data_IF_523958781800
#
_entry.id   IF_523958781800
#
_cell.length_a   1.000
_cell.length_b   1.000
_cell.length_c   1.000
_cell.angle_alpha   90.00
_cell.angle_beta   90.00
_cell.angle_gamma   90.00
#
_symmetry.space_group_name_H-M   'P 1'
#
loop_
_entity.id
_entity.type
_entity.pdbx_description
1 polymer ?
#
# COMPACT_ATOMS: atom_id res chain seq x y z
N UNK A 1 38.87 -1.83 -21.08
CA UNK A 1 37.05 -2.07 -20.65
C UNK A 1 36.90 -1.62 -19.43
N UNK A 2 35.87 -0.28 -19.12
CA UNK A 2 35.96 -0.12 -17.90
C UNK A 2 34.35 -0.85 -17.48
N UNK A 3 34.27 -1.72 -16.23
CA UNK A 3 33.15 -2.25 -16.32
C UNK A 3 32.36 -1.20 -15.18
N UNK A 4 31.34 -0.50 -15.99
CA UNK A 4 30.57 -0.05 -15.60
C UNK A 4 29.73 -0.29 -14.49
N UNK A 5 30.56 -0.14 -13.19
CA UNK A 5 29.78 -0.29 -11.71
C UNK A 5 28.09 -0.23 -11.80
N UNK A 6 27.46 -0.73 -12.27
CA UNK A 6 25.83 -0.22 -12.46
C UNK A 6 25.57 -0.45 -10.38
N UNK A 7 25.94 0.74 -9.88
CA UNK A 7 24.67 0.54 -8.52
C UNK A 7 23.26 0.76 -8.83
N UNK A 8 22.73 -0.41 -8.90
CA UNK A 8 21.00 0.11 -9.73
C UNK A 8 20.51 0.48 -8.44
N UNK A 9 20.07 1.92 -8.02
CA UNK A 9 19.72 2.77 -7.46
C UNK A 9 18.06 1.66 -6.90
N UNK A 10 18.16 0.59 -6.19
CA UNK A 10 16.58 -0.02 -5.52
C UNK A 10 16.68 0.66 -4.27
N UNK A 11 15.08 0.45 -4.70
CA UNK A 11 13.88 0.87 -3.55
C UNK A 11 13.92 -0.46 -2.71
N UNK A 12 13.37 -0.02 -0.92
CA UNK A 12 13.74 -1.01 -0.08
C UNK A 12 12.52 -0.58 0.80
N UNK A 13 11.77 -1.45 0.67
CA UNK A 13 10.49 -1.53 1.57
C UNK A 13 10.27 -2.80 2.21
N UNK A 14 10.19 -2.74 3.49
CA UNK A 14 9.95 -3.60 4.87
C UNK A 14 11.49 -4.90 4.17
N UNK A 15 12.39 -4.94 3.40
CA UNK A 15 13.17 -5.22 3.02
C UNK A 15 13.10 -6.16 1.95
N UNK A 16 12.28 -5.97 1.46
CA UNK A 16 12.03 -6.02 -0.26
C UNK A 16 12.68 -5.27 -1.39
N UNK A 17 13.06 -5.58 -2.35
CA UNK A 17 13.74 -4.72 -3.35
C UNK A 17 13.19 -4.59 -4.82
N UNK A 18 13.13 -3.19 -4.80
CA UNK A 18 12.43 -3.11 -6.35
C UNK A 18 13.44 -1.90 -7.30
N UNK A 19 13.05 -2.45 -8.55
CA UNK A 19 13.95 -1.57 -9.04
C UNK A 19 12.86 -0.24 -9.89
N UNK A 20 11.69 -0.31 -9.55
CA UNK A 20 10.86 0.53 -9.88
C UNK A 20 10.68 1.32 -8.43
N UNK A 21 9.47 2.53 -8.61
CA UNK A 21 9.37 3.45 -7.21
C UNK A 21 8.29 3.95 -8.18
N UNK A 22 7.57 3.31 -9.30
CA UNK A 22 6.08 3.53 -9.66
C UNK A 22 5.60 2.46 -8.98
N UNK A 23 4.32 3.31 -8.15
CA UNK A 23 2.96 2.29 -7.37
C UNK A 23 1.62 2.84 -8.55
N UNK A 24 1.36 1.61 -9.06
CA UNK A 24 -0.21 1.79 -10.25
C UNK A 24 -1.20 1.99 -8.49
N UNK A 25 -2.19 2.74 -8.88
CA UNK A 25 -3.58 2.45 -8.38
C UNK A 25 -4.02 2.03 -9.53
N UNK A 26 -5.22 0.47 -8.74
CA UNK A 26 -6.02 -0.04 -9.44
C UNK A 26 -7.77 0.20 -9.76
N UNK A 27 -7.79 1.29 -9.00
CA UNK A 27 -8.92 1.42 -8.26
C UNK A 27 -9.94 2.23 -9.57
N UNK A 28 -9.47 2.82 -10.33
CA UNK A 28 -10.22 3.43 -11.48
C UNK A 28 -10.29 2.85 -13.18
N UNK A 29 -9.27 1.83 -12.90
CA UNK A 29 -8.89 1.34 -14.34
C UNK A 29 -9.31 0.10 -14.69
N UNK A 30 -9.58 -0.06 -16.36
CA UNK A 30 -9.29 -1.43 -16.60
C UNK A 30 -8.45 -2.17 -16.16
N UNK A 31 -8.59 -3.76 -16.34
CA UNK A 31 -7.85 -4.37 -16.03
C UNK A 31 -6.83 -4.94 -17.05
N UNK A 32 -7.25 -4.58 -18.54
CA UNK A 32 -6.48 -4.14 -19.65
C UNK A 32 -4.78 -3.04 -19.33
N UNK A 33 -5.59 -1.94 -18.78
CA UNK A 33 -4.58 -1.22 -18.70
C UNK A 33 -3.46 -1.22 -17.19
N UNK A 34 -4.33 -2.08 -16.59
CA UNK A 34 -3.42 -2.60 -15.07
C UNK A 34 -2.09 -3.72 -15.81
N UNK A 35 -2.66 -4.32 -16.70
CA UNK A 35 -1.63 -4.99 -17.45
C UNK A 35 -0.63 -4.60 -18.32
N UNK A 36 -1.35 -3.13 -19.09
CA UNK A 36 -0.30 -2.53 -19.72
C UNK A 36 0.77 -2.17 -18.97
N UNK A 37 0.25 -1.60 -17.98
CA UNK A 37 1.61 -0.90 -16.97
C UNK A 37 2.47 -1.55 -16.56
N UNK A 38 2.14 -2.78 -16.19
CA UNK A 38 2.99 -3.94 -15.73
C UNK A 38 4.06 -4.47 -16.69
N UNK A 39 3.46 -4.80 -17.41
CA UNK A 39 4.41 -4.58 -19.40
C UNK A 39 5.20 -3.81 -19.48
N UNK A 40 4.43 -2.63 -19.70
CA UNK A 40 5.16 -1.64 -21.12
C UNK A 40 5.69 -0.41 -19.58
N UNK A 41 5.36 -0.10 -18.45
CA UNK A 41 5.99 0.78 -17.38
C UNK A 41 6.90 0.22 -16.58
N UNK A 42 7.04 -1.46 -16.83
CA UNK A 42 7.50 -1.81 -15.49
C UNK A 42 6.98 -2.08 -13.71
N UNK A 43 5.75 -1.70 -13.91
CA UNK A 43 4.85 -1.60 -12.77
C UNK A 43 5.19 -2.59 -12.05
N UNK A 44 5.89 -2.70 -10.30
CA UNK A 44 6.33 -3.82 -9.87
C UNK A 44 5.09 -4.28 -8.27
N UNK A 45 4.42 -2.76 -7.92
CA UNK A 45 3.30 -2.67 -6.82
C UNK A 45 1.93 -2.20 -7.36
N UNK A 46 1.18 -2.85 -7.11
CA UNK A 46 0.12 -2.40 -7.55
C UNK A 46 -0.78 -2.39 -6.33
N UNK A 47 -2.13 -0.94 -5.94
CA UNK A 47 -2.53 -0.78 -5.11
C UNK A 47 -4.02 -1.88 -4.99
N UNK A 48 -4.73 -1.94 -4.66
CA UNK A 48 -5.84 -2.35 -4.75
C UNK A 48 -6.39 -1.97 -3.14
N UNK A 49 -8.38 -2.05 -3.77
CA UNK A 49 -8.72 -1.50 -2.60
C UNK A 49 -9.94 -3.02 -2.06
N UNK A 50 -10.05 -3.70 -1.26
CA UNK A 50 -10.57 -4.42 -0.67
C UNK A 50 -11.91 -4.21 -0.77
N UNK A 51 -12.69 -3.29 -0.75
CA UNK A 51 -14.22 -2.82 -0.33
C UNK A 51 -14.95 -2.84 -1.95
N UNK A 52 -14.13 -2.60 -2.84
CA UNK A 52 -14.46 -3.02 -3.88
C UNK A 52 -14.39 -4.27 -4.57
N UNK A 53 -14.07 -5.16 -3.73
CA UNK A 53 -13.62 -6.86 -4.39
C UNK A 53 -15.17 -7.46 -4.01
N UNK A 54 -16.30 -6.46 -3.21
CA UNK A 54 -17.02 -7.53 -2.84
C UNK A 54 -18.05 -7.51 -4.27
N UNK A 55 -18.04 -6.33 -5.40
CA UNK A 55 -18.86 -6.40 -6.36
C UNK A 55 -18.33 -7.51 -7.74
N UNK A 56 -17.32 -8.33 -7.63
CA UNK A 56 -16.82 -9.49 -8.26
C UNK A 56 -15.23 -9.07 -8.66
N UNK A 57 -14.94 -7.70 -8.28
CA UNK A 57 -13.58 -7.71 -8.81
C UNK A 57 -12.43 -8.12 -8.23
N UNK A 58 -11.82 -8.38 -7.14
CA UNK A 58 -11.10 -8.77 -6.60
C UNK A 58 -10.25 -10.54 -6.72
N UNK A 59 -11.43 -11.14 -7.31
CA UNK A 59 -11.03 -12.31 -7.96
C UNK A 59 -10.44 -12.23 -9.45
N UNK A 60 -10.72 -11.56 -10.09
CA UNK A 60 -10.59 -10.96 -11.47
C UNK A 60 -9.25 -10.11 -10.67
N UNK A 61 -8.70 -9.51 -9.91
CA UNK A 61 -7.65 -9.06 -10.45
C UNK A 61 -6.72 -9.84 -9.67
N UNK A 62 -6.55 -10.78 -8.79
CA UNK A 62 -5.73 -11.40 -8.53
C UNK A 62 -5.13 -12.46 -9.23
N UNK A 63 -6.56 -13.00 -10.53
CA UNK A 63 -5.81 -14.00 -11.88
C UNK A 63 -5.08 -13.01 -12.63
N UNK A 64 -4.99 -11.84 -12.80
CA UNK A 64 -4.39 -10.92 -13.79
C UNK A 64 -3.01 -10.28 -13.73
N UNK A 65 -2.84 -9.97 -12.05
CA UNK A 65 -1.25 -9.58 -12.23
C UNK A 65 -0.40 -10.73 -11.54
N UNK A 66 0.13 -10.36 -12.21
CA UNK A 66 1.28 -11.71 -12.44
C UNK A 66 1.93 -11.56 -10.95
N UNK A 67 2.91 -13.16 -10.50
CA UNK A 67 2.92 -13.46 -8.92
C UNK A 67 4.09 -12.40 -8.60
N UNK A 68 4.95 -12.17 -9.37
CA UNK A 68 5.77 -11.07 -9.31
C UNK A 68 5.71 -10.46 -8.96
N UNK A 69 4.75 -9.64 -9.03
CA UNK A 69 4.48 -7.98 -8.69
C UNK A 69 3.49 -8.01 -7.12
N UNK A 70 3.67 -6.79 -6.71
CA UNK A 70 3.50 -6.68 -5.15
C UNK A 70 1.93 -6.17 -5.13
N UNK A 71 1.23 -6.92 -4.36
CA UNK A 71 -0.11 -6.29 -4.38
C UNK A 71 -0.11 -5.68 -2.90
N UNK A 72 -0.48 -4.33 -2.88
CA UNK A 72 -0.53 -3.36 -1.87
C UNK A 72 -1.70 -2.85 -1.81
N UNK A 73 -2.78 -3.83 -1.04
CA UNK A 73 -4.29 -3.77 -0.58
C UNK A 73 -4.53 -2.34 0.48
N UNK A 74 -4.86 -1.47 0.14
CA UNK A 74 -5.49 -0.34 1.04
C UNK A 74 -6.79 -0.88 1.88
N UNK A 75 -6.66 0.02 3.24
CA UNK A 75 -7.88 0.07 4.17
C UNK A 75 -9.27 1.22 4.22
N UNK A 76 -9.09 1.30 2.71
CA UNK A 76 -10.02 2.41 2.25
C UNK A 76 -11.43 2.15 3.25
N UNK A 77 -11.76 3.04 3.62
CA UNK A 77 -13.25 3.11 4.56
C UNK A 77 -13.20 2.48 5.76
N UNK A 78 -12.21 1.98 6.57
CA UNK A 78 -11.54 2.32 7.69
C UNK A 78 -11.88 3.65 8.37
N UNK A 79 -12.33 3.51 9.13
CA UNK A 79 -12.60 5.15 10.34
C UNK A 79 -12.15 5.20 11.34
N UNK A 80 -11.35 3.87 11.80
CA UNK A 80 -10.34 4.08 12.86
C UNK A 80 -9.72 2.42 13.12
N UNK A 81 -8.36 3.04 13.63
CA UNK A 81 -7.51 1.53 13.32
C UNK A 81 -7.89 -0.02 13.67
N UNK A 82 -9.05 -0.40 13.95
CA UNK A 82 -9.17 -1.60 14.57
C UNK A 82 -10.45 -1.92 13.12
N UNK A 83 -10.91 -0.88 12.43
CA UNK A 83 -11.45 -1.35 11.16
C UNK A 83 -9.96 -1.82 10.18
N UNK A 84 -9.43 -0.61 10.31
CA UNK A 84 -7.82 -0.84 9.09
C UNK A 84 -7.40 -2.38 9.46
N UNK A 85 -7.11 -2.33 10.75
CA UNK A 85 -6.42 -3.60 11.28
C UNK A 85 -7.41 -4.84 10.98
N UNK A 86 -8.76 -4.80 11.05
CA UNK A 86 -9.32 -6.15 10.55
C UNK A 86 -9.37 -6.00 8.53
N UNK A 87 -9.03 -5.02 8.22
CA UNK A 87 -8.95 -5.13 6.65
C UNK A 87 -7.98 -5.70 5.92
N UNK A 88 -6.90 -4.96 6.64
CA UNK A 88 -5.41 -5.86 6.18
C UNK A 88 -5.08 -7.07 6.62
N UNK A 89 -5.91 -7.48 7.95
CA UNK A 89 -5.78 -9.26 8.07
C UNK A 89 -6.52 -9.56 7.16
N UNK A 90 -7.74 -9.32 6.83
CA UNK A 90 -8.51 -9.87 5.48
C UNK A 90 -8.15 -10.40 4.25
N UNK A 91 -7.12 -8.91 4.04
CA UNK A 91 -6.30 -8.80 2.83
C UNK A 91 -5.35 -9.70 3.07
N UNK A 92 -4.71 -10.48 3.72
CA UNK A 92 -3.67 -11.52 3.94
C UNK A 92 -4.52 -12.80 3.44
N UNK A 93 -5.41 -13.30 4.32
CA UNK A 93 -6.03 -14.19 3.84
C UNK A 93 -6.78 -14.47 2.51
N UNK A 94 -7.12 -13.37 1.93
CA UNK A 94 -7.31 -13.78 0.80
C UNK A 94 -6.19 -13.61 -0.02
N UNK A 95 -4.51 -13.55 0.34
CA UNK A 95 -3.67 -14.19 -0.55
C UNK A 95 -2.99 -12.83 -1.31
N UNK A 96 -4.03 -11.73 -0.49
CA UNK A 96 -3.02 -10.11 -1.06
C UNK A 96 -1.30 -10.13 -0.18
N UNK A 97 -0.94 -10.90 0.44
CA UNK A 97 0.25 -11.29 0.82
C UNK A 97 0.28 -10.14 2.01
N UNK A 98 1.57 -9.73 2.47
CA UNK A 98 2.41 -8.62 3.69
C UNK A 98 2.27 -7.38 3.57
N UNK A 99 2.13 -7.05 2.36
CA UNK A 99 2.01 -5.75 2.07
C UNK A 99 0.76 -4.87 2.84
N UNK A 100 0.61 -3.99 2.96
CA UNK A 100 -0.89 -2.63 2.89
C UNK A 100 -0.37 -1.40 3.22
N UNK A 101 -1.09 -0.84 2.49
CA UNK A 101 -1.49 0.56 2.85
C UNK A 101 -2.14 1.01 3.18
N UNK A 102 -2.01 1.56 4.77
CA UNK A 102 -3.09 1.77 6.07
C UNK A 102 -3.76 3.32 5.43
N UNK A 103 -5.21 3.33 5.31
CA UNK A 103 -5.84 4.20 5.20
C UNK A 103 -6.99 4.69 6.04
N UNK A 104 -6.86 5.56 7.07
CA UNK A 104 -7.86 5.69 7.90
C UNK A 104 -8.44 6.89 7.99
N UNK A 105 -9.97 7.18 7.58
CA UNK A 105 -10.14 8.26 7.17
C UNK A 105 -11.52 8.33 8.01
N UNK A 106 -11.47 9.25 8.91
CA UNK A 106 -12.60 9.21 10.35
C UNK A 106 -13.90 10.59 9.71
N UNK A 107 -13.76 11.21 9.00
CA UNK A 107 -14.15 11.97 8.15
C UNK A 107 -14.59 11.99 6.38
N UNK A 108 -15.43 11.51 6.43
CA UNK A 108 -15.46 11.50 4.44
C UNK A 108 -15.85 13.04 4.13
N UNK A 109 -16.17 14.00 4.64
CA UNK A 109 -16.66 14.59 3.78
C UNK A 109 -15.45 15.58 3.44
N UNK A 110 -14.47 15.36 4.39
CA UNK A 110 -13.08 16.14 3.69
C UNK A 110 -11.99 15.49 3.22
N UNK A 111 -12.09 14.06 3.76
CA UNK A 111 -11.33 12.48 3.17
C UNK A 111 -9.78 13.29 3.47
N UNK A 112 -9.62 13.76 4.87
CA UNK A 112 -8.40 14.08 5.39
C UNK A 112 -7.85 12.55 6.43
N UNK A 113 -6.71 12.19 6.39
CA UNK A 113 -6.26 10.96 7.06
C UNK A 113 -6.07 11.30 8.17
N UNK A 114 -6.80 10.26 9.49
CA UNK A 114 -6.32 10.19 10.69
C UNK A 114 -4.82 9.99 11.33
N UNK A 115 -4.16 10.54 11.39
CA UNK A 115 -2.81 10.12 12.13
C UNK A 115 -2.59 9.27 12.83
N UNK A 116 -3.31 9.92 13.97
CA UNK A 116 -3.87 9.60 15.50
C UNK A 116 -4.19 7.37 15.46
N UNK A 117 -5.23 7.58 14.70
CA UNK A 117 -5.78 6.08 14.70
C UNK A 117 -4.75 5.19 13.05
N UNK A 118 -4.05 5.85 12.36
CA UNK A 118 -2.96 5.42 11.55
C UNK A 118 -1.72 4.81 12.13
N UNK A 119 -1.24 5.67 13.27
CA UNK A 119 -0.48 5.17 14.02
C UNK A 119 -0.56 3.85 14.78
N UNK A 120 -1.97 3.94 15.04
CA UNK A 120 -1.88 2.80 16.20
C UNK A 120 -2.49 1.40 15.40
N UNK A 121 -3.03 1.96 14.25
CA UNK A 121 -3.08 0.76 12.96
C UNK A 121 -1.55 0.13 12.87
N UNK A 122 -0.92 0.99 12.51
CA UNK A 122 0.36 0.96 12.09
C UNK A 122 1.41 -0.07 13.29
N UNK A 123 1.59 0.33 14.31
CA UNK A 123 2.13 -0.59 15.28
C UNK A 123 1.64 -1.94 15.74
N UNK A 124 0.42 -1.85 15.58
CA UNK A 124 -0.46 -3.61 15.21
C UNK A 124 -0.37 -4.27 14.23
N UNK A 125 0.26 -3.56 13.30
CA UNK A 125 0.00 -4.34 11.94
C UNK A 125 1.81 -5.08 11.37
N UNK A 126 2.68 -4.03 12.13
CA UNK A 126 4.17 -4.10 12.26
C UNK A 126 4.20 -5.24 13.26
N UNK A 127 4.06 -4.97 14.22
CA UNK A 127 4.15 -6.40 15.30
C UNK A 127 3.71 -7.38 14.07
N UNK A 128 2.69 -7.69 13.71
CA UNK A 128 2.06 -8.93 12.81
C UNK A 128 2.79 -9.24 11.55
N UNK A 129 3.76 -8.52 11.48
CA UNK A 129 5.14 -8.74 9.96
C UNK A 129 4.26 -8.18 8.68
N UNK A 130 3.32 -7.20 9.34
CA UNK A 130 3.01 -6.60 7.88
C UNK A 130 4.20 -5.55 7.47
N UNK A 131 4.24 -5.55 6.11
CA UNK A 131 5.22 -4.32 5.41
C UNK A 131 4.02 -3.52 5.29
N UNK A 132 4.05 -1.77 6.24
CA UNK A 132 2.88 -1.29 6.32
C UNK A 132 3.32 0.32 6.06
N UNK A 133 2.09 0.29 4.62
CA UNK A 133 2.87 1.61 4.11
C UNK A 133 1.62 2.69 4.34
N UNK A 134 1.64 3.71 5.27
CA UNK A 134 0.52 4.67 5.85
C UNK A 134 0.34 5.64 5.80
N UNK A 135 -0.82 6.09 4.77
CA UNK A 135 -0.82 7.64 3.94
C UNK A 135 -1.48 8.10 5.34
N UNK A 136 -0.79 9.62 5.40
CA UNK A 136 -0.79 10.23 6.61
C UNK A 136 -1.32 12.18 6.16
N UNK A 137 -2.11 12.61 6.55
CA UNK A 137 -2.11 14.02 7.01
C UNK A 137 -0.51 14.33 6.80
N UNK A 138 0.04 15.43 6.45
CA UNK A 138 1.45 15.82 6.50
C UNK A 138 1.84 16.29 7.91
N UNK A 139 2.49 16.05 8.69
CA UNK A 139 3.13 16.36 9.86
C UNK A 139 4.52 16.04 10.26
N UNK A 140 4.72 16.46 10.46
CA UNK A 140 6.77 15.66 10.57
C UNK A 140 6.78 14.62 12.20
N UNK A 141 5.96 15.32 13.08
CA UNK A 141 6.33 13.76 14.41
C UNK A 141 5.10 13.09 14.26
N UNK A 142 4.21 13.32 13.23
CA UNK A 142 3.09 11.75 13.23
C UNK A 142 4.43 10.87 12.00
N UNK A 143 4.98 11.70 11.75
CA UNK A 143 6.05 10.70 10.55
C UNK A 143 6.95 10.14 11.17
N UNK A 144 7.22 10.43 12.08
CA UNK A 144 8.35 10.09 12.92
C UNK A 144 7.71 9.10 13.93
N UNK A 145 6.46 9.33 14.34
CA UNK A 145 6.03 8.22 15.18
C UNK A 145 5.21 7.11 14.66
N UNK A 146 5.04 7.19 13.50
CA UNK A 146 4.75 6.36 12.65
C UNK A 146 5.97 5.24 12.16
N UNK A 147 7.42 5.64 11.88
CA UNK A 147 8.46 5.44 11.78
C UNK A 147 8.90 4.43 12.72
N UNK A 148 8.39 5.10 14.10
CA UNK A 148 8.87 3.95 15.39
C UNK A 148 7.73 2.87 15.90
N UNK A 149 6.63 3.41 14.99
CA UNK A 149 5.46 1.86 15.29
C UNK A 149 5.78 1.10 14.12
N UNK A 150 7.21 1.26 13.44
CA UNK A 150 7.09 0.36 12.39
C UNK A 150 7.04 0.20 11.00
N UNK A 151 6.33 1.63 10.60
CA UNK A 151 6.29 2.18 9.07
C UNK A 151 7.33 1.88 8.46
N UNK A 152 7.09 0.90 6.98
CA UNK A 152 8.21 0.78 5.98
C UNK A 152 8.97 1.89 5.29
N UNK A 153 7.55 3.03 5.41
CA UNK A 153 7.92 4.28 4.66
C UNK A 153 6.92 5.04 5.02
N UNK A 154 6.63 6.69 4.99
CA UNK A 154 5.44 7.34 5.03
C UNK A 154 4.71 7.75 4.03
N UNK A 155 3.59 8.07 3.64
CA UNK A 155 2.66 7.98 2.47
C UNK A 155 2.00 9.58 2.87
N UNK A 156 2.56 10.91 2.76
CA UNK A 156 1.91 12.18 3.09
C UNK A 156 0.55 12.50 2.02
N UNK A 157 -0.13 13.04 2.04
CA UNK A 157 -0.72 13.56 1.68
C UNK A 157 -0.34 14.97 0.68
N UNK A 158 -0.48 14.70 -1.11
CA UNK A 158 0.05 15.91 -1.43
C UNK A 158 -0.28 16.68 -1.98
N UNK A 159 -1.78 16.63 -2.00
CA UNK A 159 -2.52 17.50 -2.32
C UNK A 159 -4.07 17.16 -1.62
N UNK A 160 -4.98 17.83 -0.88
CA UNK A 160 -6.74 17.95 -0.86
C UNK A 160 -7.27 17.56 -2.32
#
# INVERSE_FOLDING_TARGET
MTTANTNEDKLILGGHEFTSRFILGSGKFSLDLVKACIEKAGTQIVTLALRRANEGGLANILDYVPKDVTLLPNTSGARNAQEAVRIARLSRELGCGDFVKIEVIHDSKYLLPDNYETIKATEILAKEGFVVMPYMYPDLNAARDLVNAGAACVMPLGSP
#
